data_IF_392438524759
#
_entry.id   IF_392438524759
#
_cell.length_a   1.000
_cell.length_b   1.000
_cell.length_c   1.000
_cell.angle_alpha   90.00
_cell.angle_beta   90.00
_cell.angle_gamma   90.00
#
_symmetry.space_group_name_H-M   'P 1'
#
loop_
_entity.id
_entity.type
_entity.pdbx_description
1 polymer ?
#
# COMPACT_ATOMS: atom_id res chain seq x y z
N UNK A 1 -7.47 4.88 0.31
CA UNK A 1 -7.13 5.18 1.71
C UNK A 1 -7.47 3.71 2.47
N UNK A 2 -6.43 3.34 3.21
CA UNK A 2 -6.25 2.25 4.31
C UNK A 2 -7.88 2.03 4.99
N UNK A 3 -8.62 0.92 4.79
CA UNK A 3 -9.51 1.32 5.74
C UNK A 3 -9.48 -0.39 6.77
N UNK A 4 -9.84 -0.26 7.70
CA UNK A 4 -9.85 -1.41 8.54
C UNK A 4 -9.83 -2.97 8.28
N UNK A 5 -8.62 -4.02 8.20
CA UNK A 5 -8.66 -4.67 7.75
C UNK A 5 -8.12 -5.21 6.40
N UNK A 6 -7.51 -4.00 6.06
CA UNK A 6 -7.07 -3.48 4.71
C UNK A 6 -5.09 -3.64 5.12
N UNK A 7 -4.62 -4.89 4.47
CA UNK A 7 -3.44 -4.76 4.23
C UNK A 7 -2.77 -4.35 2.62
N UNK A 8 -1.80 -4.44 2.18
CA UNK A 8 -0.86 -4.04 0.50
C UNK A 8 -1.08 -4.58 -0.21
N UNK A 9 -1.21 -6.14 -0.36
CA UNK A 9 -1.54 -7.18 -0.90
C UNK A 9 -2.98 -7.15 -1.67
N UNK A 10 -4.23 -6.45 -0.70
CA UNK A 10 -5.61 -6.64 -1.23
C UNK A 10 -5.54 -5.10 -1.46
N UNK A 11 -5.07 -3.85 -1.15
CA UNK A 11 -5.26 -2.72 -1.76
C UNK A 11 -4.51 -3.19 -3.36
N UNK A 12 -3.49 -3.53 -3.00
CA UNK A 12 -2.87 -3.48 -4.34
C UNK A 12 -3.92 -4.45 -5.56
N UNK A 13 -4.38 -5.36 -4.99
CA UNK A 13 -5.21 -6.18 -6.25
C UNK A 13 -6.30 -5.54 -5.91
N UNK A 14 -7.16 -5.05 -5.50
CA UNK A 14 -8.31 -3.94 -5.27
C UNK A 14 -8.41 -2.68 -6.31
N UNK A 15 -7.52 -2.56 -5.92
CA UNK A 15 -6.47 -1.26 -7.21
C UNK A 15 -5.75 -1.50 -8.46
N UNK A 16 -6.32 -2.47 -8.41
CA UNK A 16 -5.46 -3.15 -10.08
C UNK A 16 -3.28 -2.12 -10.05
N UNK A 17 -3.04 -2.50 -8.88
CA UNK A 17 -1.58 -1.48 -9.10
C UNK A 17 -0.83 -2.70 -9.78
N UNK A 18 0.01 -1.59 -11.44
CA UNK A 18 0.65 -2.73 -12.11
C UNK A 18 1.91 -3.07 -10.69
N UNK A 19 2.33 -4.17 -11.42
CA UNK A 19 3.26 -4.76 -10.22
C UNK A 19 2.88 -4.97 -9.30
N UNK A 20 1.47 -4.44 -8.52
CA UNK A 20 1.03 -5.44 -7.28
C UNK A 20 1.22 -5.00 -6.18
N UNK A 21 1.84 -6.25 -4.98
CA UNK A 21 1.76 -5.22 -3.59
C UNK A 21 3.07 -4.39 -3.66
N UNK A 22 4.31 -5.07 -4.27
CA UNK A 22 6.00 -4.86 -4.52
C UNK A 22 5.87 -3.61 -5.19
N UNK A 23 5.00 -2.96 -6.02
CA UNK A 23 5.26 -1.80 -6.57
C UNK A 23 4.50 -0.92 -5.48
N UNK A 24 3.48 -1.33 -4.92
CA UNK A 24 2.68 -0.56 -4.45
C UNK A 24 3.38 -0.25 -3.07
N UNK A 25 4.30 -1.16 -2.51
CA UNK A 25 5.27 -0.53 -1.27
C UNK A 25 6.47 -0.16 -1.77
N UNK A 26 6.94 -0.16 -2.86
CA UNK A 26 8.30 0.75 -3.83
C UNK A 26 7.51 1.87 -3.72
N UNK A 27 6.49 2.90 -4.56
CA UNK A 27 5.47 3.77 -4.37
C UNK A 27 6.13 4.41 -3.20
N UNK A 28 5.55 3.76 -1.75
CA UNK A 28 5.17 4.26 -0.60
C UNK A 28 6.56 3.86 0.65
N UNK A 29 7.46 3.55 -0.21
CA UNK A 29 8.33 3.11 0.71
C UNK A 29 9.20 3.83 1.80
N UNK A 30 8.71 5.47 1.27
CA UNK A 30 9.34 6.55 2.35
C UNK A 30 8.26 6.87 3.23
N UNK A 31 7.23 6.21 3.49
CA UNK A 31 6.28 5.95 4.29
C UNK A 31 6.24 4.83 5.42
N UNK A 32 7.06 3.65 4.36
CA UNK A 32 6.98 2.36 5.00
C UNK A 32 8.20 1.89 5.25
N UNK A 33 8.91 2.64 6.14
CA UNK A 33 10.31 3.01 6.27
C UNK A 33 10.43 1.59 7.45
N UNK A 34 9.71 1.49 8.57
CA UNK A 34 9.09 0.88 9.44
C UNK A 34 8.81 -0.36 8.97
N UNK A 35 8.65 -0.93 7.69
CA UNK A 35 8.63 -1.95 7.18
C UNK A 35 6.79 -2.10 6.29
N UNK A 36 6.78 -2.90 5.28
CA UNK A 36 5.84 -3.38 4.30
C UNK A 36 4.66 -3.37 5.28
N UNK A 37 4.29 -4.36 6.73
CA UNK A 37 3.14 -4.25 7.44
C UNK A 37 2.93 -3.35 8.29
N UNK A 38 3.58 -2.16 8.30
CA UNK A 38 3.07 -0.96 8.85
C UNK A 38 1.91 -0.07 8.07
N UNK A 39 0.54 -0.33 7.72
CA UNK A 39 -0.57 0.56 7.23
C UNK A 39 -1.29 0.44 8.20
N UNK A 40 -1.88 1.80 8.35
CA UNK A 40 -3.00 2.42 8.87
C UNK A 40 -4.14 2.54 8.76
N UNK A 41 -5.22 2.35 9.43
CA UNK A 41 -6.74 2.89 8.74
C UNK A 41 -6.41 4.72 8.64
N UNK A 42 -7.31 4.82 7.50
CA UNK A 42 -6.94 6.77 7.14
C UNK A 42 -5.56 7.02 6.64
N UNK A 43 -4.97 6.21 6.55
CA UNK A 43 -3.84 6.03 6.14
C UNK A 43 -3.58 6.43 4.13
N UNK A 44 -2.90 7.67 3.46
CA UNK A 44 -3.25 7.71 2.54
C UNK A 44 -2.08 6.99 1.72
N UNK A 45 -1.99 5.83 0.39
CA UNK A 45 -1.43 5.44 -0.32
C UNK A 45 -0.97 5.85 -1.49
N UNK A 46 0.00 6.22 -2.36
CA UNK A 46 0.14 6.39 -3.67
C UNK A 46 0.18 4.74 -4.42
N UNK A 47 -0.95 5.25 -5.82
CA UNK A 47 -1.04 3.88 -6.16
C UNK A 47 -0.01 3.45 -7.36
N UNK A 48 0.11 5.24 -8.11
CA UNK A 48 0.88 5.39 -9.14
C UNK A 48 1.91 6.23 -9.23
N UNK A 49 3.48 6.18 -9.51
CA UNK A 49 4.27 7.61 -9.20
C UNK A 49 3.83 9.12 -9.66
#
# INVERSE_FOLDING_TARGET
MVEPGDCLSVIAERADVPGGTDALYAINSDMLDEGPDLIYPGQRLRLTI
#
